data_IF_704821015464
#
_entry.id   IF_704821015464
#
_cell.length_a   1.000
_cell.length_b   1.000
_cell.length_c   1.000
_cell.angle_alpha   90.00
_cell.angle_beta   90.00
_cell.angle_gamma   90.00
#
_symmetry.space_group_name_H-M   'P 1'
#
loop_
_entity.id
_entity.type
_entity.pdbx_description
1 polymer ?
#
# COMPACT_ATOMS: atom_id res chain seq x y z
N UNK A 1 16.93 -8.73 -2.31
CA UNK A 1 15.47 -8.72 -3.26
C UNK A 1 15.25 -7.34 -3.37
N UNK A 2 14.23 -6.25 -2.72
CA UNK A 2 13.89 -4.91 -3.30
C UNK A 2 14.80 -4.16 -4.14
N UNK A 3 16.49 -4.72 -3.68
CA UNK A 3 16.75 -3.55 -4.66
C UNK A 3 17.19 -4.42 -5.94
N UNK A 4 17.37 -5.81 -6.10
CA UNK A 4 17.44 -6.23 -7.79
C UNK A 4 15.93 -5.85 -8.13
N UNK A 5 14.62 -6.03 -7.42
CA UNK A 5 13.28 -5.34 -8.18
C UNK A 5 13.17 -4.36 -8.97
N UNK A 6 13.70 -3.22 -7.72
CA UNK A 6 13.74 -2.01 -8.53
C UNK A 6 15.12 -1.69 -9.51
N UNK A 7 15.92 -2.83 -9.47
CA UNK A 7 17.28 -2.00 -11.00
C UNK A 7 16.86 -3.20 -11.93
N UNK A 8 16.26 -4.01 -11.54
CA UNK A 8 15.44 -4.52 -13.41
C UNK A 8 14.50 -3.66 -13.63
N UNK A 9 13.11 -2.82 -12.64
CA UNK A 9 12.66 -1.87 -13.16
C UNK A 9 13.02 -0.97 -13.54
N UNK A 10 13.83 -0.16 -13.11
CA UNK A 10 14.54 1.01 -13.55
C UNK A 10 15.58 0.49 -14.98
N UNK A 11 15.98 -0.40 -14.97
CA UNK A 11 16.64 -1.12 -16.54
C UNK A 11 15.61 -1.09 -17.32
N UNK A 12 14.34 -1.41 -17.06
CA UNK A 12 12.65 -1.85 -17.94
C UNK A 12 12.76 -0.44 -18.72
N UNK A 13 12.59 0.42 -17.34
CA UNK A 13 12.26 2.02 -17.92
C UNK A 13 13.50 2.65 -18.68
N UNK A 14 14.64 2.38 -19.03
CA UNK A 14 15.10 2.83 -19.57
C UNK A 14 15.25 2.32 -20.84
N UNK A 15 14.51 1.44 -21.65
CA UNK A 15 14.40 0.43 -22.52
C UNK A 15 13.33 1.34 -23.40
N UNK A 16 13.29 1.74 -25.09
CA UNK A 16 12.28 2.52 -25.43
C UNK A 16 11.01 1.63 -25.74
N UNK A 17 10.86 0.65 -25.03
CA UNK A 17 9.65 -0.33 -25.23
C UNK A 17 8.28 0.45 -25.27
N UNK A 18 8.47 1.56 -24.13
CA UNK A 18 7.17 2.44 -23.97
C UNK A 18 7.29 3.84 -23.59
N UNK A 19 6.74 4.91 -24.04
CA UNK A 19 6.76 6.03 -23.57
C UNK A 19 7.29 6.41 -22.10
N UNK A 20 8.40 6.64 -21.76
CA UNK A 20 8.63 6.87 -20.06
C UNK A 20 9.64 7.84 -20.48
N UNK A 21 9.88 8.90 -19.15
CA UNK A 21 10.19 9.86 -18.41
C UNK A 21 10.83 9.40 -17.37
N UNK A 22 12.18 9.63 -17.05
CA UNK A 22 12.71 9.62 -16.14
C UNK A 22 13.59 10.42 -15.68
N UNK A 23 13.28 11.41 -14.70
CA UNK A 23 13.84 12.43 -13.85
C UNK A 23 14.19 12.43 -12.36
N UNK A 24 15.79 12.79 -12.30
CA UNK A 24 16.55 12.62 -10.75
C UNK A 24 16.04 13.90 -9.79
N UNK A 25 15.64 13.85 -8.57
CA UNK A 25 15.87 15.53 -8.50
C UNK A 25 17.07 14.75 -6.95
N UNK A 26 17.83 15.61 -6.38
CA UNK A 26 17.87 15.43 -4.98
C UNK A 26 17.69 17.01 -3.93
N UNK A 27 17.37 16.18 -3.14
CA UNK A 27 16.70 17.40 -2.23
C UNK A 27 17.56 17.02 -0.79
N UNK A 28 18.32 17.78 0.01
CA UNK A 28 18.83 17.50 0.94
C UNK A 28 19.32 16.23 1.00
N UNK A 29 19.56 15.19 2.19
CA UNK A 29 19.88 13.96 1.85
C UNK A 29 19.12 13.13 1.08
N UNK A 30 18.22 13.68 0.29
CA UNK A 30 17.21 12.34 -0.43
C UNK A 30 17.35 12.61 -1.65
N UNK A 31 17.26 11.53 -2.01
CA UNK A 31 17.79 11.49 -3.81
C UNK A 31 15.71 11.14 -3.83
N UNK A 32 15.34 11.61 -5.41
CA UNK A 32 13.89 11.24 -5.61
C UNK A 32 14.20 10.76 -7.56
N UNK A 33 14.34 9.48 -7.31
CA UNK A 33 14.06 8.95 -8.83
C UNK A 33 12.56 9.63 -9.16
N UNK A 34 12.24 10.00 -10.39
CA UNK A 34 10.73 10.12 -10.99
C UNK A 34 10.72 9.15 -11.88
N UNK A 35 10.17 8.78 -12.28
CA UNK A 35 9.27 8.03 -13.75
C UNK A 35 8.08 8.45 -13.74
N UNK A 36 7.67 8.55 -15.77
CA UNK A 36 6.76 8.51 -15.59
C UNK A 36 6.63 7.53 -16.78
N UNK A 37 5.40 6.42 -17.06
CA UNK A 37 5.12 5.94 -18.02
C UNK A 37 4.28 5.85 -18.33
N UNK A 38 3.73 5.56 -19.54
CA UNK A 38 2.66 5.20 -20.05
C UNK A 38 2.70 3.70 -20.55
N UNK A 39 1.55 3.13 -20.19
CA UNK A 39 1.76 1.44 -20.26
C UNK A 39 0.29 1.21 -21.37
N UNK A 40 0.09 1.90 -21.72
CA UNK A 40 -1.16 1.88 -22.69
C UNK A 40 -2.56 1.99 -22.40
N UNK A 41 -2.53 1.82 -20.87
CA UNK A 41 -4.01 1.55 -20.29
C UNK A 41 -4.22 2.64 -19.26
N UNK A 42 -2.75 2.89 -18.95
CA UNK A 42 -2.68 4.12 -17.77
C UNK A 42 -1.42 4.88 -17.56
N UNK A 43 -1.57 6.31 -17.02
CA UNK A 43 -0.48 7.38 -16.99
C UNK A 43 -0.11 6.37 -15.71
N UNK A 44 1.26 5.60 -15.44
CA UNK A 44 1.73 5.26 -14.02
C UNK A 44 2.96 6.57 -13.72
N UNK A 45 3.04 7.09 -12.60
CA UNK A 45 3.88 8.13 -12.54
C UNK A 45 4.01 7.68 -11.05
N UNK A 46 5.60 7.42 -10.97
CA UNK A 46 6.50 6.61 -9.64
C UNK A 46 7.07 8.17 -9.17
N UNK A 47 7.24 8.21 -8.14
CA UNK A 47 8.54 8.39 -7.29
C UNK A 47 9.17 7.75 -6.01
N UNK A 48 10.25 7.33 -6.43
CA UNK A 48 11.11 6.55 -5.20
C UNK A 48 12.32 7.27 -4.46
N UNK A 49 11.78 7.32 -3.31
CA UNK A 49 12.89 8.22 -2.28
C UNK A 49 14.11 7.35 -1.48
N UNK A 50 15.02 7.83 -1.94
CA UNK A 50 16.13 7.31 -1.29
C UNK A 50 16.88 8.11 -0.60
N UNK A 51 17.32 7.13 1.07
CA UNK A 51 18.32 8.21 1.67
C UNK A 51 19.45 6.90 1.86
N UNK A 52 20.78 7.66 1.70
CA UNK A 52 22.49 6.98 1.19
C UNK A 52 22.09 5.65 0.56
N UNK A 53 21.22 5.72 -0.96
CA UNK A 53 21.12 4.33 -1.61
C UNK A 53 20.11 3.33 -0.83
N UNK A 54 19.94 3.29 0.55
CA UNK A 54 18.51 2.54 0.56
C UNK A 54 17.23 3.33 0.09
N UNK A 55 16.49 2.65 -0.05
CA UNK A 55 14.76 3.13 -0.57
C UNK A 55 14.12 3.18 0.55
N UNK A 56 13.28 4.57 0.77
CA UNK A 56 12.63 4.67 2.36
C UNK A 56 10.99 4.44 1.82
N UNK A 57 10.55 4.83 0.84
CA UNK A 57 9.64 5.21 0.44
C UNK A 57 9.43 4.94 -1.13
N UNK A 58 8.38 4.29 -1.65
CA UNK A 58 7.43 4.98 -3.13
C UNK A 58 6.05 5.30 -2.95
N UNK A 59 6.08 6.28 -3.82
CA UNK A 59 5.04 7.38 -4.03
C UNK A 59 4.39 6.85 -5.76
N UNK A 60 3.55 6.02 -5.73
CA UNK A 60 2.76 5.97 -7.21
C UNK A 60 1.70 6.51 -6.99
N UNK A 61 0.96 7.70 -8.34
CA UNK A 61 -0.11 8.06 -8.88
C UNK A 61 -0.73 6.84 -9.95
N UNK A 62 -1.79 6.70 -10.38
CA UNK A 62 -2.19 6.12 -11.04
C UNK A 62 -3.23 6.60 -12.13
N UNK A 63 -3.74 7.24 -13.48
CA UNK A 63 -4.13 7.50 -13.59
C UNK A 63 -5.42 6.93 -14.72
N UNK A 64 -6.47 6.02 -14.61
CA UNK A 64 -7.33 5.46 -15.51
C UNK A 64 -7.98 6.10 -16.25
N UNK A 65 -8.19 5.77 -17.48
CA UNK A 65 -8.52 5.89 -18.84
C UNK A 65 -10.53 5.96 -18.86
N UNK A 66 -11.12 6.32 -17.16
CA UNK A 66 -12.61 7.06 -16.72
C UNK A 66 -12.72 7.78 -15.60
N UNK A 67 -10.87 8.63 -15.48
CA UNK A 67 -11.14 9.83 -15.02
C UNK A 67 -10.66 8.95 -13.24
N UNK A 68 -11.37 7.80 -12.89
CA UNK A 68 -10.58 7.57 -11.57
C UNK A 68 -8.87 7.32 -11.58
N UNK A 69 -8.62 7.85 -10.31
CA UNK A 69 -7.39 7.85 -9.90
C UNK A 69 -7.02 6.97 -8.51
N UNK A 70 -5.97 6.74 -8.85
CA UNK A 70 -5.46 6.33 -7.59
C UNK A 70 -3.75 6.90 -6.95
N UNK A 71 -3.77 7.00 -5.76
CA UNK A 71 -2.35 7.38 -5.46
C UNK A 71 -2.09 6.39 -4.07
N UNK A 72 -0.83 5.76 -4.33
CA UNK A 72 -0.09 4.77 -3.42
C UNK A 72 0.74 4.98 -2.91
N UNK A 73 1.14 5.18 -1.47
CA UNK A 73 2.24 5.13 -0.86
C UNK A 73 2.52 4.22 0.03
N UNK A 74 4.06 3.56 -0.51
CA UNK A 74 4.39 2.14 0.35
C UNK A 74 5.84 2.72 1.05
N UNK A 75 5.58 2.43 2.48
CA UNK A 75 6.96 2.79 3.27
C UNK A 75 7.33 1.72 3.54
N UNK A 76 8.86 1.43 3.20
CA UNK A 76 10.11 0.34 3.35
C UNK A 76 10.74 0.76 4.86
N UNK A 77 10.25 0.22 5.97
CA UNK A 77 11.08 0.57 7.44
C UNK A 77 11.14 -0.65 8.07
N UNK A 78 12.07 -1.49 8.89
CA UNK A 78 12.05 -2.34 9.94
C UNK A 78 11.91 -3.48 9.67
N UNK A 79 10.92 -4.31 9.90
CA UNK A 79 10.62 -6.06 9.34
C UNK A 79 9.30 -5.72 8.94
N UNK A 80 8.84 -4.39 8.35
CA UNK A 80 7.56 -4.87 7.68
C UNK A 80 7.61 -3.59 6.46
N UNK A 81 6.59 -4.11 5.69
CA UNK A 81 6.06 -2.35 4.75
C UNK A 81 4.81 -2.57 4.98
N UNK A 82 4.52 -1.33 5.06
CA UNK A 82 3.25 -0.70 4.87
C UNK A 82 2.86 0.12 3.42
N UNK A 83 1.78 -0.13 3.40
CA UNK A 83 1.18 0.54 2.20
C UNK A 83 -0.12 1.22 2.28
N UNK A 84 -0.54 2.19 1.82
CA UNK A 84 -2.05 2.95 1.89
C UNK A 84 -2.42 3.27 0.01
N UNK A 85 -3.45 2.88 -0.38
CA UNK A 85 -4.07 3.00 -1.78
C UNK A 85 -5.02 4.15 -1.51
N UNK A 86 -5.22 5.16 -2.28
CA UNK A 86 -6.05 6.10 -2.12
C UNK A 86 -7.02 6.06 -3.61
N UNK A 87 -8.46 5.77 -3.33
CA UNK A 87 -9.07 5.71 -4.80
C UNK A 87 -9.71 6.96 -4.67
N UNK A 88 -9.44 7.68 -5.32
CA UNK A 88 -10.55 9.34 -5.79
C UNK A 88 -10.87 9.35 -7.16
N UNK A 89 -12.25 10.17 -7.10
CA UNK A 89 -12.07 11.08 -8.64
C UNK A 89 -12.22 12.47 -8.25
N UNK A 90 -11.60 13.49 -9.06
CA UNK A 90 -11.33 14.85 -9.20
C UNK A 90 -10.76 15.05 -7.22
N UNK A 91 -11.29 15.76 -6.44
CA UNK A 91 -10.93 15.66 -5.23
C UNK A 91 -11.79 14.77 -4.24
N UNK A 92 -12.80 14.11 -4.55
CA UNK A 92 -13.39 13.04 -3.91
C UNK A 92 -13.25 11.65 -3.70
N UNK A 93 -12.62 11.58 -2.01
CA UNK A 93 -12.33 10.28 -2.24
C UNK A 93 -13.35 9.28 -2.07
N UNK A 94 -12.72 8.28 -2.86
CA UNK A 94 -14.02 6.72 -3.06
C UNK A 94 -13.66 5.90 -2.01
N UNK A 95 -12.30 5.77 -1.24
CA UNK A 95 -11.89 4.64 -1.05
C UNK A 95 -10.60 4.63 -0.77
N UNK A 96 -10.11 3.43 0.29
CA UNK A 96 -8.82 3.13 0.53
C UNK A 96 -8.62 1.64 0.88
N UNK A 97 -7.09 1.65 0.44
CA UNK A 97 -6.62 0.32 0.80
C UNK A 97 -5.26 0.38 1.61
N UNK A 98 -5.63 -0.22 2.93
CA UNK A 98 -4.16 -0.32 4.13
C UNK A 98 -3.65 -2.22 3.65
N UNK A 99 -2.39 -2.00 3.73
CA UNK A 99 -1.66 -3.42 3.41
C UNK A 99 -0.57 -3.56 4.05
N UNK A 100 -0.24 -4.50 4.78
CA UNK A 100 0.79 -4.59 5.97
C UNK A 100 1.61 -6.04 5.41
N UNK A 101 2.89 -5.83 4.65
CA UNK A 101 3.57 -7.10 4.01
C UNK A 101 4.79 -7.66 4.83
N UNK A 102 6.19 -8.03 3.85
CA UNK A 102 7.40 -8.20 4.34
C UNK A 102 8.23 -8.19 3.46
N UNK A 103 9.36 -7.23 3.63
CA UNK A 103 10.40 -7.68 2.36
C UNK A 103 10.49 -8.37 1.67
N UNK A 104 10.79 -9.38 1.99
CA UNK A 104 11.25 -10.73 1.55
C UNK A 104 9.70 -11.41 0.58
N UNK A 105 9.16 -10.46 0.79
CA UNK A 105 7.17 -11.05 -0.13
C UNK A 105 7.28 -10.40 -1.03
N UNK A 106 7.68 -9.10 -1.20
CA UNK A 106 7.70 -8.63 -2.82
C UNK A 106 8.32 -9.30 -3.87
N UNK A 107 7.72 -9.73 -5.12
CA UNK A 107 8.18 -10.32 -6.36
C UNK A 107 7.96 -9.12 -7.45
N UNK A 108 8.55 -9.82 -8.58
CA UNK A 108 8.27 -8.82 -9.92
C UNK A 108 6.66 -9.04 -10.22
N UNK A 109 6.35 -7.75 -10.96
CA UNK A 109 5.37 -7.64 -11.63
C UNK A 109 5.06 -8.51 -12.79
N UNK A 110 4.54 -9.87 -13.11
CA UNK A 110 3.99 -10.45 -14.00
C UNK A 110 3.79 -9.94 -15.23
N UNK A 111 3.49 -8.88 -15.62
CA UNK A 111 2.71 -8.04 -16.27
C UNK A 111 3.69 -6.87 -16.97
N UNK A 112 5.09 -6.82 -16.22
CA UNK A 112 5.77 -5.86 -15.96
C UNK A 112 5.89 -4.29 -16.17
N UNK A 113 4.99 -3.86 -15.25
CA UNK A 113 4.57 -2.61 -15.25
C UNK A 113 4.43 -2.02 -14.20
N UNK A 114 4.71 -2.64 -12.86
CA UNK A 114 4.91 -2.26 -11.20
C UNK A 114 6.33 -2.32 -11.05
N UNK A 115 7.09 -1.66 -10.53
CA UNK A 115 8.12 -1.91 -9.98
C UNK A 115 8.08 -2.98 -9.06
N UNK A 116 7.29 -3.78 -8.42
CA UNK A 116 7.07 -4.48 -7.02
C UNK A 116 5.27 -5.45 -7.57
N UNK A 117 4.55 -6.05 -6.93
CA UNK A 117 3.93 -6.68 -6.84
C UNK A 117 4.10 -7.42 -4.93
N UNK A 118 2.84 -7.14 -4.24
CA UNK A 118 3.00 -8.11 -2.75
C UNK A 118 2.38 -9.47 -3.63
N UNK A 119 3.27 -10.52 -3.51
CA UNK A 119 3.21 -11.89 -3.58
C UNK A 119 2.69 -12.34 -2.13
N UNK A 120 3.15 -11.69 -1.27
CA UNK A 120 2.25 -12.26 0.06
C UNK A 120 1.79 -11.19 1.00
N UNK A 121 1.01 -11.16 1.52
CA UNK A 121 0.56 -9.82 2.50
C UNK A 121 0.20 -10.28 4.21
N UNK A 122 0.71 -9.71 4.90
CA UNK A 122 -0.06 -10.51 6.31
C UNK A 122 -2.02 -9.89 6.37
N UNK A 123 -1.34 -8.94 6.30
CA UNK A 123 -3.00 -8.36 6.37
C UNK A 123 -3.14 -7.30 5.22
N UNK A 124 -4.38 -7.53 4.50
CA UNK A 124 -4.72 -6.43 3.55
C UNK A 124 -6.29 -5.75 3.71
N UNK A 125 -6.83 -4.83 4.07
CA UNK A 125 -8.06 -4.14 4.64
C UNK A 125 -8.56 -3.27 3.23
N UNK A 126 -10.10 -3.13 2.67
CA UNK A 126 -10.53 -2.27 2.10
C UNK A 126 -11.63 -1.44 2.82
N UNK A 127 -11.87 -0.08 2.21
CA UNK A 127 -12.24 0.95 2.91
C UNK A 127 -13.39 1.52 1.85
N UNK A 128 -14.70 1.49 1.79
CA UNK A 128 -15.32 2.14 1.19
C UNK A 128 -15.94 3.12 1.58
N UNK A 129 -16.36 4.00 0.69
CA UNK A 129 -17.03 5.43 0.52
C UNK A 129 -18.34 4.95 1.48
N UNK A 130 -19.47 5.27 3.03
CA UNK A 130 -19.99 5.51 3.02
C UNK A 130 -20.65 6.92 2.43
N UNK A 131 -21.78 6.23 1.62
CA UNK A 131 -22.84 8.06 1.22
C UNK A 131 -23.39 8.91 2.31
N UNK A 132 -23.79 8.25 3.41
CA UNK A 132 -24.29 8.86 4.55
C UNK A 132 -23.34 9.70 5.26
N UNK A 133 -22.43 9.24 5.95
CA UNK A 133 -21.77 10.13 6.42
C UNK A 133 -20.30 10.76 6.30
N UNK A 134 -19.83 9.65 4.90
CA UNK A 134 -18.77 10.42 4.03
C UNK A 134 -17.49 9.96 4.89
N UNK A 135 -17.72 8.89 5.60
CA UNK A 135 -15.99 8.36 6.14
C UNK A 135 -16.21 6.95 5.08
N UNK A 136 -14.80 6.57 5.33
CA UNK A 136 -14.31 5.31 4.77
C UNK A 136 -14.73 4.29 5.45
N UNK A 137 -15.75 3.44 5.32
CA UNK A 137 -16.13 2.15 6.33
C UNK A 137 -14.96 0.90 5.67
N UNK A 138 -14.09 0.38 6.70
CA UNK A 138 -13.95 -1.01 6.57
C UNK A 138 -15.17 -2.27 5.80
N UNK A 139 -14.77 -2.65 4.33
CA UNK A 139 -15.86 -3.51 4.09
C UNK A 139 -14.97 -4.62 3.87
N UNK A 140 -13.88 -4.89 3.70
CA UNK A 140 -13.27 -5.90 3.17
C UNK A 140 -12.31 -6.19 4.05
N UNK A 141 -11.92 -7.52 4.75
CA UNK A 141 -10.56 -7.49 5.40
C UNK A 141 -10.00 -8.99 5.02
N UNK A 142 -8.72 -9.68 4.69
CA UNK A 142 -8.37 -10.81 4.70
C UNK A 142 -6.77 -10.85 5.36
N UNK A 143 -6.16 -12.02 5.82
CA UNK A 143 -4.88 -12.33 6.04
C UNK A 143 -4.31 -13.52 5.63
N UNK A 144 -3.24 -13.49 5.67
CA UNK A 144 -2.32 -14.09 4.83
C UNK A 144 -2.59 -14.25 3.77
N UNK A 145 -2.36 -13.74 2.62
CA UNK A 145 -2.46 -13.56 1.52
C UNK A 145 -1.65 -14.17 0.98
N UNK A 146 -1.62 -15.20 0.05
CA UNK A 146 -0.35 -16.14 -0.74
C UNK A 146 -0.85 -15.79 -2.27
N UNK A 147 -0.02 -15.24 -2.83
CA UNK A 147 -0.27 -15.27 -4.74
C UNK A 147 -0.30 -16.57 -5.02
N UNK A 148 1.20 -17.33 -4.56
CA UNK A 148 0.98 -18.75 -5.41
C UNK A 148 0.55 -19.83 -4.96
N UNK A 149 -0.25 -19.83 -3.93
CA UNK A 149 -0.46 -21.47 -3.57
C UNK A 149 -2.29 -20.26 -3.74
N UNK A 150 -2.75 -19.39 -3.95
CA UNK A 150 -4.43 -18.92 -3.94
C UNK A 150 -4.53 -19.03 -2.64
N UNK A 151 -3.69 -18.79 -1.79
CA UNK A 151 -4.22 -18.69 0.14
C UNK A 151 -4.79 -17.59 0.74
N UNK A 152 -5.59 -17.33 1.73
CA UNK A 152 -6.03 -16.55 2.28
C UNK A 152 -6.81 -16.73 3.28
N UNK A 153 -7.04 -16.03 4.60
CA UNK A 153 -8.12 -16.11 5.71
C UNK A 153 -9.12 -14.58 5.61
N UNK A 154 -10.27 -14.83 4.88
CA UNK A 154 -11.22 -14.01 5.15
C UNK A 154 -11.67 -13.86 6.43
N UNK A 155 -11.50 -12.39 6.89
CA UNK A 155 -12.19 -12.35 8.41
C UNK A 155 -13.38 -11.17 7.90
N UNK A 156 -13.71 -10.55 7.06
CA UNK A 156 -14.30 -9.60 6.98
C UNK A 156 -15.14 -9.48 5.09
N UNK A 157 -15.81 -9.84 4.15
CA UNK A 157 -16.13 -9.61 2.98
C UNK A 157 -17.82 -10.22 2.94
N UNK A 158 -18.32 -10.07 1.31
CA UNK A 158 -20.06 -10.27 1.47
C UNK A 158 -20.36 -10.83 2.46
N UNK A 159 -21.13 -10.84 3.46
CA UNK A 159 -21.53 -12.10 3.92
C UNK A 159 -20.80 -13.21 5.13
N UNK A 160 -19.09 -12.75 5.05
CA UNK A 160 -18.59 -13.16 6.51
C UNK A 160 -18.52 -12.36 6.83
N UNK A 161 -18.53 -12.58 8.40
CA UNK A 161 -17.87 -11.37 9.31
C UNK A 161 -17.34 -12.63 10.72
N UNK A 162 -15.99 -12.78 10.87
CA UNK A 162 -15.15 -13.02 12.04
C UNK A 162 -14.90 -12.35 12.87
N UNK A 163 -15.34 -11.73 13.82
CA UNK A 163 -14.98 -10.58 14.72
C UNK A 163 -13.75 -11.13 15.55
N UNK A 164 -13.52 -12.45 15.99
CA UNK A 164 -11.99 -12.87 16.46
C UNK A 164 -11.49 -14.43 15.81
N UNK A 165 -10.59 -14.27 16.16
CA UNK A 165 -9.88 -16.03 16.03
C UNK A 165 -8.10 -16.14 15.59
N UNK A 166 -7.71 -17.07 15.90
CA UNK A 166 -6.61 -17.38 15.48
C UNK A 166 -6.30 -18.35 14.23
N UNK A 167 -5.44 -17.94 13.71
CA UNK A 167 -4.92 -18.98 12.09
C UNK A 167 -3.38 -19.17 12.61
N UNK A 168 -3.10 -20.64 11.77
CA UNK A 168 -1.84 -20.53 11.30
C UNK A 168 -1.95 -20.38 10.40
N UNK A 169 -0.86 -19.97 9.59
CA UNK A 169 -0.69 -20.44 8.20
C UNK A 169 0.77 -20.40 7.86
N UNK A 170 1.31 -21.64 7.52
CA UNK A 170 2.86 -22.20 7.32
C UNK A 170 3.48 -21.86 8.72
N UNK A 171 4.50 -21.30 8.98
CA UNK A 171 4.94 -20.74 10.35
C UNK A 171 4.35 -19.65 11.57
N UNK A 172 3.29 -19.18 10.55
CA UNK A 172 3.48 -17.45 11.22
C UNK A 172 2.04 -17.51 11.82
N UNK A 173 1.79 -17.17 12.78
CA UNK A 173 0.35 -17.04 13.90
C UNK A 173 -0.19 -15.65 13.91
N UNK A 174 -1.64 -15.82 13.33
CA UNK A 174 -2.01 -14.62 13.33
C UNK A 174 -3.45 -14.46 14.08
N UNK A 175 -3.24 -13.78 15.09
CA UNK A 175 -4.58 -13.74 16.25
C UNK A 175 -4.79 -12.38 16.17
N UNK A 176 -6.25 -11.97 15.77
CA UNK A 176 -7.60 -11.06 15.66
C UNK A 176 -8.46 -10.75 16.05
N UNK A 177 -9.02 -9.37 16.86
CA UNK A 177 -10.00 -9.03 17.29
C UNK A 177 -10.41 -8.06 16.43
N UNK A 178 -11.87 -7.97 15.98
CA UNK A 178 -12.59 -6.73 15.30
C UNK A 178 -13.85 -6.67 15.81
N UNK A 179 -13.53 -5.53 16.53
CA UNK A 179 -14.56 -5.18 17.46
C UNK A 179 -14.87 -3.33 16.73
N UNK A 180 -14.63 -2.79 17.60
CA UNK A 180 -14.31 -1.09 17.38
C UNK A 180 -13.34 -0.48 16.86
N UNK A 181 -12.51 -1.45 16.72
CA UNK A 181 -11.12 -1.23 16.40
C UNK A 181 -10.59 -2.97 15.91
N UNK A 182 -9.73 -3.08 14.73
CA UNK A 182 -8.72 -4.42 14.34
C UNK A 182 -7.63 -4.28 15.10
N UNK A 183 -7.60 -5.37 16.16
CA UNK A 183 -6.21 -5.69 16.67
C UNK A 183 -5.93 -6.87 16.02
N UNK A 184 -4.16 -7.20 15.71
CA UNK A 184 -3.33 -8.18 14.83
C UNK A 184 -2.39 -9.11 15.61
N UNK A 185 -2.11 -9.70 16.41
CA UNK A 185 -0.97 -9.89 16.59
C UNK A 185 -0.50 -11.01 15.47
N UNK A 186 1.13 -10.56 15.21
CA UNK A 186 1.67 -11.56 14.42
C UNK A 186 2.46 -12.42 14.83
N UNK A 187 2.65 -13.55 14.81
CA UNK A 187 3.74 -14.34 16.06
C UNK A 187 4.88 -15.06 14.31
N UNK A 188 5.93 -14.96 14.27
CA UNK A 188 6.74 -15.40 13.32
C UNK A 188 8.28 -15.49 14.11
N UNK A 189 8.15 -16.05 15.72
CA UNK A 189 9.10 -16.05 16.53
C UNK A 189 9.33 -15.18 17.36
N UNK A 190 8.69 -14.21 16.76
CA UNK A 190 8.48 -12.78 18.57
C UNK A 190 6.76 -12.36 17.77
N UNK A 191 6.39 -11.73 18.39
CA UNK A 191 4.99 -11.31 19.15
C UNK A 191 4.86 -9.34 18.39
N UNK A 192 4.56 -9.13 17.49
CA UNK A 192 4.20 -7.69 16.97
C UNK A 192 2.48 -7.73 16.89
N UNK A 193 2.49 -6.68 17.11
CA UNK A 193 0.97 -5.72 17.58
C UNK A 193 1.04 -4.90 16.69
N UNK A 194 -0.62 -5.04 16.06
CA UNK A 194 -0.51 -4.04 14.77
C UNK A 194 -2.76 -3.25 15.35
N UNK A 195 -2.75 -2.23 15.41
CA UNK A 195 -3.84 -1.57 15.19
C UNK A 195 -4.73 -1.13 14.24
N UNK A 196 -5.28 -1.20 14.10
CA UNK A 196 -6.07 -0.44 12.72
C UNK A 196 -7.57 0.07 12.95
N UNK A 197 -8.14 0.92 12.31
CA UNK A 197 -9.31 1.71 12.65
C UNK A 197 -10.18 1.02 11.35
N UNK A 198 -11.77 0.73 11.64
CA UNK A 198 -12.65 0.05 10.95
C UNK A 198 -13.34 1.07 10.19
N UNK A 199 -13.25 2.67 11.05
CA UNK A 199 -13.64 3.45 10.22
C UNK A 199 -12.97 4.57 10.25
N UNK A 200 -12.67 5.36 9.03
CA UNK A 200 -11.38 6.28 8.78
C UNK A 200 -12.62 7.55 8.75
N UNK A 201 -12.56 8.42 9.49
CA UNK A 201 -13.11 9.75 9.32
C UNK A 201 -12.90 10.32 7.90
N UNK A 202 -13.95 11.55 7.54
CA UNK A 202 -14.25 12.28 6.34
C UNK A 202 -12.96 12.74 6.53
N UNK A 203 -13.03 13.56 7.64
CA UNK A 203 -11.59 14.89 8.21
C UNK A 203 -10.43 14.40 8.18
N UNK A 204 -10.03 12.90 8.71
CA UNK A 204 -8.84 11.97 8.61
C UNK A 204 -8.75 11.49 6.89
N UNK A 205 -9.37 10.76 6.00
CA UNK A 205 -9.30 10.50 4.80
C UNK A 205 -8.75 11.64 4.12
N UNK A 206 -9.05 12.81 4.27
CA UNK A 206 -8.35 14.42 3.75
C UNK A 206 -7.34 14.53 3.93
N UNK A 207 -7.41 14.22 4.89
CA UNK A 207 -5.71 15.08 5.68
C UNK A 207 -4.66 13.60 4.94
N UNK A 208 -5.39 12.57 4.92
CA UNK A 208 -4.50 11.72 4.72
C UNK A 208 -4.20 11.77 3.23
N UNK A 209 -5.01 11.59 2.21
CA UNK A 209 -5.30 12.17 0.75
C UNK A 209 -4.45 13.36 0.27
N UNK A 210 -4.25 14.17 1.66
CA UNK A 210 -3.83 15.49 0.92
C UNK A 210 -2.03 15.67 1.23
N UNK A 211 -1.45 14.65 2.34
CA UNK A 211 -0.83 14.48 2.72
C UNK A 211 0.18 13.67 2.04
N UNK A 212 -0.56 12.80 1.09
CA UNK A 212 0.15 12.04 0.01
C UNK A 212 -0.12 12.53 -1.12
N UNK A 213 -0.99 13.40 -1.51
CA UNK A 213 -0.78 14.35 -2.96
C UNK A 213 -0.38 15.35 -2.81
N UNK A 214 0.06 16.12 -1.89
CA UNK A 214 1.19 16.85 -1.65
C UNK A 214 2.41 16.05 -1.62
N UNK A 215 3.75 16.99 -1.19
CA UNK A 215 4.64 16.39 -1.01
C UNK A 215 5.32 15.65 0.30
N UNK A 216 4.45 15.74 1.27
CA UNK A 216 4.42 15.28 2.52
C UNK A 216 4.90 14.27 3.09
N UNK A 217 4.81 12.78 2.29
CA UNK A 217 4.83 11.44 2.29
C UNK A 217 6.86 11.35 2.19
N UNK A 218 7.55 12.47 2.19
CA UNK A 218 9.04 12.61 2.25
C UNK A 218 9.02 12.37 3.23
N UNK A 219 8.09 12.68 4.38
CA UNK A 219 8.59 12.91 5.95
C UNK A 219 8.16 11.29 6.51
N UNK A 220 7.55 10.67 5.77
CA UNK A 220 7.57 9.15 5.95
C UNK A 220 6.22 8.55 6.51
N UNK A 221 6.26 7.72 7.21
CA UNK A 221 4.75 6.81 7.44
C UNK A 221 3.85 7.51 8.97
N UNK A 222 4.53 8.01 10.07
CA UNK A 222 4.24 8.71 10.88
C UNK A 222 2.87 9.18 11.26
N UNK A 223 3.04 10.25 10.10
CA UNK A 223 1.64 11.13 10.28
C UNK A 223 0.17 10.25 9.37
N UNK A 224 0.69 9.50 8.98
CA UNK A 224 -0.71 8.37 8.24
C UNK A 224 -0.87 7.71 9.48
N UNK A 225 -0.10 7.08 10.12
CA UNK A 225 -0.22 6.62 11.70
C UNK A 225 -1.54 7.76 12.65
N UNK A 226 -1.23 8.67 12.94
CA UNK A 226 -1.61 10.42 13.32
C UNK A 226 -3.09 10.05 12.88
N UNK A 227 -3.06 10.22 11.34
CA UNK A 227 -4.31 9.99 10.92
C UNK A 227 -5.65 9.17 10.95
N UNK A 228 -4.94 8.08 10.85
CA UNK A 228 -5.79 6.29 10.96
C UNK A 228 -6.20 6.52 12.60
N UNK A 229 -5.88 7.07 13.58
CA UNK A 229 -6.42 6.85 15.08
C UNK A 229 -7.28 8.26 15.39
#
# INVERSE_FOLDING_TARGET
MIKELLEDYFKRVEQPLRNTEVKYRNKKKFNITHVIEDDEFRILNHRFLFNNKSLMSIWRHQDWMMGDRSIDFTFFYEKYIKSISIRYFQNSILGAKLSLTRPQWLISDPDFRLPYIFGKSDIEMWYYLNKNTLDLQLSKCRLAYDYSSKHSLTILDHGIEKNKGAYLYKNIEYRYNLDKILNLDISDNEIDNFTFPITIQQNNSNLIFNYIRGYGWINGWKKINEFLM
#
